data_IF_277102687186
#
_entry.id   IF_277102687186
#
_cell.length_a   1.000
_cell.length_b   1.000
_cell.length_c   1.000
_cell.angle_alpha   90.00
_cell.angle_beta   90.00
_cell.angle_gamma   90.00
#
_symmetry.space_group_name_H-M   'P 1'
#
loop_
_entity.id
_entity.type
_entity.pdbx_description
1 polymer ?
#
# COMPACT_ATOMS: atom_id res chain seq x y z
N UNK A 1 24.81 -25.73 8.74
CA UNK A 1 25.47 -25.41 8.17
C UNK A 1 25.31 -24.72 6.76
N UNK A 2 24.07 -25.00 6.19
CA UNK A 2 23.81 -24.49 5.02
C UNK A 2 22.45 -23.73 5.52
N UNK A 3 21.74 -23.74 6.90
CA UNK A 3 20.78 -23.34 6.83
C UNK A 3 21.20 -21.84 7.79
N UNK A 4 22.50 -21.28 8.05
CA UNK A 4 22.92 -20.86 8.74
C UNK A 4 23.51 -19.27 7.64
N UNK A 5 23.59 -20.23 5.87
CA UNK A 5 23.50 -19.14 4.86
C UNK A 5 22.30 -18.57 4.41
N UNK A 6 21.02 -19.25 4.77
CA UNK A 6 19.98 -18.69 4.31
C UNK A 6 19.70 -17.54 5.59
N UNK A 7 19.61 -17.58 6.79
CA UNK A 7 19.57 -16.68 7.39
C UNK A 7 20.68 -15.44 7.31
N UNK A 8 21.87 -15.80 7.01
CA UNK A 8 22.42 -14.54 7.01
C UNK A 8 22.81 -13.95 5.76
N UNK A 9 21.63 -14.39 4.86
CA UNK A 9 21.51 -13.74 3.61
C UNK A 9 20.36 -12.79 3.59
N UNK A 10 19.38 -12.91 4.84
CA UNK A 10 18.44 -12.58 5.33
C UNK A 10 19.08 -11.25 6.56
N UNK A 11 20.46 -11.19 7.17
CA UNK A 11 20.80 -10.47 7.96
C UNK A 11 22.13 -9.60 7.23
N UNK A 12 22.62 -9.90 6.08
CA UNK A 12 23.78 -9.43 5.44
C UNK A 12 22.46 -8.66 4.18
N UNK A 13 21.88 -7.29 4.91
CA UNK A 13 21.61 -5.83 3.91
C UNK A 13 23.20 -6.15 3.02
N UNK A 14 22.70 -5.62 1.44
CA UNK A 14 23.29 -5.39 0.68
C UNK A 14 23.82 -3.93 1.29
N UNK A 15 25.03 -3.36 1.13
CA UNK A 15 26.02 -2.55 1.83
C UNK A 15 26.19 -1.70 0.09
N UNK A 16 24.33 -1.50 -0.44
CA UNK A 16 24.43 -0.37 -1.46
C UNK A 16 24.92 0.74 -0.50
N UNK A 17 26.07 1.52 -1.48
CA UNK A 17 26.20 2.90 -0.80
C UNK A 17 25.20 3.39 -0.52
N UNK A 18 24.73 3.68 1.16
CA UNK A 18 24.15 4.37 2.02
C UNK A 18 24.38 5.95 0.95
N UNK A 19 23.69 6.60 0.76
CA UNK A 19 23.64 8.40 0.60
C UNK A 19 23.56 8.06 1.81
N UNK A 20 24.54 9.35 2.09
CA UNK A 20 24.75 10.25 3.41
C UNK A 20 22.84 10.39 4.14
N UNK A 21 22.81 10.00 5.27
CA UNK A 21 21.63 10.49 5.82
C UNK A 21 22.12 12.09 5.96
N UNK A 22 20.99 12.43 4.75
CA UNK A 22 20.92 14.26 5.22
C UNK A 22 20.73 14.28 6.82
N UNK A 23 21.19 15.13 6.90
CA UNK A 23 21.20 15.07 8.47
C UNK A 23 19.53 15.84 8.76
N UNK A 24 18.91 15.37 10.55
CA UNK A 24 18.23 16.35 11.22
C UNK A 24 17.37 17.37 10.51
N UNK A 25 16.13 16.83 9.31
CA UNK A 25 15.37 17.85 9.22
C UNK A 25 14.40 17.83 10.13
N UNK A 26 14.48 18.28 11.34
CA UNK A 26 13.02 18.46 12.26
C UNK A 26 12.32 18.94 11.07
N UNK A 27 10.95 18.06 11.05
CA UNK A 27 9.81 18.84 10.16
C UNK A 27 9.59 20.30 10.96
N UNK A 28 9.21 21.13 10.05
CA UNK A 28 8.79 22.30 10.97
C UNK A 28 7.16 21.85 11.14
N UNK A 29 7.14 22.10 12.65
CA UNK A 29 5.68 22.37 13.06
C UNK A 29 4.88 22.93 12.34
N UNK A 30 3.50 22.04 11.69
CA UNK A 30 2.84 22.73 10.74
C UNK A 30 3.05 24.00 10.35
N UNK A 31 3.25 24.33 9.26
CA UNK A 31 2.85 25.78 8.48
C UNK A 31 1.86 26.17 8.55
N UNK A 32 1.47 26.88 8.78
CA UNK A 32 -0.24 27.22 9.04
C UNK A 32 -0.10 27.67 7.30
N UNK A 33 -1.72 26.99 7.19
CA UNK A 33 -2.64 26.92 6.12
C UNK A 33 -2.31 28.07 5.53
N UNK A 34 -1.92 28.39 4.21
CA UNK A 34 -1.94 29.43 3.58
C UNK A 34 -3.39 29.98 2.98
N UNK A 35 -3.79 31.33 2.72
CA UNK A 35 -4.81 31.57 2.68
C UNK A 35 -5.04 31.79 1.10
N UNK A 36 -6.22 30.84 1.37
CA UNK A 36 -6.61 30.32 -0.40
C UNK A 36 -6.34 28.70 -0.81
N UNK A 37 -6.23 27.98 0.05
CA UNK A 37 -5.83 26.43 -0.02
C UNK A 37 -6.91 26.00 0.14
N UNK A 38 -7.65 24.69 -0.05
CA UNK A 38 -8.48 24.17 0.00
C UNK A 38 -8.51 23.26 0.97
N UNK A 39 -8.11 23.83 2.57
CA UNK A 39 -7.86 22.90 3.40
C UNK A 39 -8.49 21.86 3.90
N UNK A 40 -8.09 20.79 2.99
CA UNK A 40 -8.59 19.05 3.17
C UNK A 40 -8.17 18.62 4.37
N UNK A 41 -9.37 18.61 5.16
CA UNK A 41 -9.79 17.34 6.52
C UNK A 41 -10.06 16.30 6.22
N UNK A 42 -9.50 15.65 5.65
CA UNK A 42 -9.69 14.23 6.21
C UNK A 42 -9.40 13.64 7.35
N UNK A 43 -10.71 13.50 7.95
CA UNK A 43 -10.53 12.63 9.21
C UNK A 43 -9.47 11.40 8.80
N UNK A 44 -8.12 11.08 8.35
CA UNK A 44 -7.66 10.01 8.84
C UNK A 44 -8.06 8.82 9.96
N UNK A 45 -8.42 7.78 10.24
CA UNK A 45 -7.70 7.19 10.93
C UNK A 45 -6.46 6.43 11.87
N UNK A 46 -6.20 7.54 12.41
CA UNK A 46 -5.05 7.53 13.10
C UNK A 46 -4.86 6.27 14.15
N UNK A 47 -4.25 5.03 14.25
CA UNK A 47 -4.07 4.68 15.53
C UNK A 47 -5.69 3.68 15.34
N UNK A 48 -5.81 3.49 14.46
CA UNK A 48 -7.32 2.43 14.68
C UNK A 48 -6.43 1.06 14.11
N UNK A 49 -6.70 -0.12 14.80
CA UNK A 49 -6.83 -1.61 14.75
C UNK A 49 -7.90 -2.18 14.99
N UNK A 50 -8.26 -2.94 14.08
CA UNK A 50 -9.48 -3.82 13.98
C UNK A 50 -9.09 -5.30 13.03
N UNK A 51 -9.15 -6.48 14.13
CA UNK A 51 -8.98 -7.73 13.85
C UNK A 51 -9.90 -9.00 14.08
N UNK A 52 -10.16 -9.96 13.37
CA UNK A 52 -11.24 -11.02 13.54
C UNK A 52 -10.43 -11.93 14.84
N UNK A 53 -11.71 -12.02 15.51
CA UNK A 53 -11.63 -12.69 16.84
C UNK A 53 -12.45 -13.76 17.05
N UNK A 54 -12.26 -14.92 16.78
CA UNK A 54 -13.63 -15.78 17.27
C UNK A 54 -14.57 -15.42 16.23
N UNK A 55 -16.00 -15.87 17.20
CA UNK A 55 -17.33 -15.06 16.57
C UNK A 55 -17.62 -13.49 16.47
N UNK A 56 -16.55 -12.82 16.50
CA UNK A 56 -16.41 -11.15 16.31
C UNK A 56 -15.32 -10.39 16.09
N UNK A 57 -15.07 -9.16 16.28
CA UNK A 57 -14.24 -8.58 15.99
C UNK A 57 -13.47 -7.82 17.44
N UNK A 58 -12.44 -7.66 17.37
CA UNK A 58 -10.99 -6.80 18.38
C UNK A 58 -11.14 -5.86 17.81
N UNK A 59 -11.68 -4.50 18.37
CA UNK A 59 -10.93 -2.95 17.80
C UNK A 59 -10.20 -2.48 18.98
N UNK A 60 -9.49 -1.76 18.49
CA UNK A 60 -8.25 -1.05 19.32
C UNK A 60 -8.55 0.49 18.76
N UNK A 61 -8.38 1.10 19.19
CA UNK A 61 -8.47 2.82 18.97
C UNK A 61 -7.40 3.73 20.20
N UNK A 62 -7.45 4.94 19.59
CA UNK A 62 -6.79 5.66 20.71
C UNK A 62 -7.98 7.28 20.28
N UNK A 63 -7.69 8.08 21.56
CA UNK A 63 -8.15 9.38 21.70
C UNK A 63 -7.46 10.19 21.96
N UNK A 64 -7.90 11.52 21.95
CA UNK A 64 -6.91 12.80 22.27
C UNK A 64 -6.99 13.05 23.62
N UNK A 65 -7.67 12.61 24.14
CA UNK A 65 -8.29 12.99 25.35
C UNK A 65 -8.55 11.65 26.73
N UNK A 66 -7.77 11.74 27.60
CA UNK A 66 -8.40 10.56 28.75
C UNK A 66 -9.90 10.45 28.84
N UNK A 67 -10.40 10.17 28.48
CA UNK A 67 -11.80 10.12 28.31
C UNK A 67 -11.93 8.43 28.39
N UNK A 68 -13.61 7.81 28.52
CA UNK A 68 -14.49 6.97 28.26
C UNK A 68 -14.02 6.86 26.54
N UNK A 69 -14.27 5.37 26.14
CA UNK A 69 -14.06 5.09 24.87
C UNK A 69 -15.13 4.62 24.81
N UNK A 70 -15.90 4.76 23.02
CA UNK A 70 -17.04 4.28 22.41
C UNK A 70 -16.81 3.57 21.31
N UNK A 71 -17.60 2.50 20.80
CA UNK A 71 -17.19 1.86 19.79
C UNK A 71 -18.27 1.13 19.21
N UNK A 72 -19.20 0.74 18.37
CA UNK A 72 -20.05 0.49 18.01
C UNK A 72 -19.99 -0.56 16.35
N UNK A 73 -20.59 -1.52 16.72
CA UNK A 73 -21.02 -2.25 14.67
C UNK A 73 -22.39 -2.07 14.69
N UNK A 74 -22.24 -1.50 13.20
CA UNK A 74 -23.47 -0.92 12.53
C UNK A 74 -23.87 -2.05 11.24
N UNK A 75 -24.53 -2.99 11.51
CA UNK A 75 -25.04 -3.23 10.29
C UNK A 75 -26.50 -2.88 9.42
N UNK A 76 -26.62 -3.28 8.01
CA UNK A 76 -27.67 -2.25 7.57
C UNK A 76 -28.21 -1.24 8.33
N UNK A 77 -27.14 -0.26 8.42
CA UNK A 77 -27.63 0.68 9.09
C UNK A 77 -28.17 0.67 10.83
N UNK A 78 -28.35 -0.20 11.58
CA UNK A 78 -28.97 -0.44 12.91
C UNK A 78 -27.57 -1.23 13.36
N UNK A 79 -27.57 -0.58 14.72
CA UNK A 79 -26.39 -0.59 15.86
C UNK A 79 -26.78 -2.04 16.54
N UNK A 80 -25.78 -3.48 16.12
CA UNK A 80 -25.81 -4.60 16.79
C UNK A 80 -25.20 -4.96 17.47
N UNK A 81 -24.14 -4.09 17.76
CA UNK A 81 -23.44 -3.91 19.33
C UNK A 81 -22.40 -2.84 19.93
N UNK A 82 -22.60 -2.78 21.07
CA UNK A 82 -21.82 -1.55 21.73
C UNK A 82 -21.16 -1.91 22.74
N UNK A 83 -19.68 -1.24 23.08
CA UNK A 83 -18.97 -1.08 24.29
C UNK A 83 -18.18 0.10 24.29
N UNK A 84 -18.67 0.48 25.67
CA UNK A 84 -18.28 1.39 26.45
C UNK A 84 -16.81 1.04 27.18
N UNK A 85 -15.43 1.57 27.11
CA UNK A 85 -14.25 1.36 27.78
C UNK A 85 -14.41 2.36 29.17
N UNK A 86 -12.86 2.22 30.27
CA UNK A 86 -12.57 3.03 31.04
C UNK A 86 -12.31 4.08 30.91
N UNK A 87 -12.04 5.46 30.92
CA UNK A 87 -11.06 6.41 30.90
C UNK A 87 -9.89 5.88 30.97
N UNK A 88 -9.15 6.74 29.28
CA UNK A 88 -8.02 6.18 29.02
C UNK A 88 -7.78 6.98 27.59
N UNK A 89 -6.08 7.35 27.27
CA UNK A 89 -5.89 7.71 25.54
C UNK A 89 -5.94 6.11 24.60
N UNK A 90 -5.86 4.85 25.21
CA UNK A 90 -6.11 3.74 24.16
C UNK A 90 -6.94 2.95 24.75
N UNK A 91 -7.72 2.28 23.98
CA UNK A 91 -9.03 1.74 24.17
C UNK A 91 -9.06 0.42 23.43
N UNK A 92 -9.53 -0.51 24.05
CA UNK A 92 -9.59 -2.11 23.33
C UNK A 92 -11.30 -2.90 24.13
N UNK A 93 -12.06 -3.22 22.95
CA UNK A 93 -13.34 -3.74 22.41
C UNK A 93 -13.56 -4.66 21.91
N UNK A 94 -13.95 -6.27 22.34
CA UNK A 94 -14.89 -6.98 21.50
C UNK A 94 -16.49 -7.07 21.58
N UNK A 95 -16.49 -6.46 20.06
CA UNK A 95 -17.95 -6.64 19.62
C UNK A 95 -18.67 -7.96 19.13
N UNK A 96 -19.45 -8.34 19.06
CA UNK A 96 -20.16 -9.42 18.82
C UNK A 96 -20.83 -9.74 17.77
N UNK A 97 -20.27 -9.76 16.48
CA UNK A 97 -20.88 -9.38 15.15
C UNK A 97 -20.26 -10.05 14.47
N UNK A 98 -21.13 -10.28 12.95
CA UNK A 98 -20.92 -11.52 11.95
C UNK A 98 -21.78 -11.12 10.98
N UNK A 99 -21.45 -10.07 10.01
CA UNK A 99 -21.59 -9.87 8.53
C UNK A 99 -20.42 -9.72 7.68
N UNK A 100 -21.00 -9.78 6.13
CA UNK A 100 -19.96 -9.41 5.19
C UNK A 100 -19.78 -8.20 5.17
N UNK A 101 -20.42 -6.96 5.74
CA UNK A 101 -19.70 -5.68 6.01
C UNK A 101 -20.40 -5.37 7.20
N UNK A 102 -19.29 -4.56 7.89
CA UNK A 102 -19.42 -3.99 9.30
C UNK A 102 -19.37 -2.34 9.47
N UNK A 103 -20.05 -1.40 9.64
CA UNK A 103 -19.35 -0.53 9.96
C UNK A 103 -19.24 0.08 11.34
N UNK A 104 -18.14 0.71 11.72
CA UNK A 104 -17.94 0.64 12.63
C UNK A 104 -17.72 2.56 12.81
N UNK A 105 -18.74 2.92 14.41
CA UNK A 105 -18.29 3.80 14.94
C UNK A 105 -17.38 3.89 16.15
N UNK A 106 -16.30 4.62 16.15
CA UNK A 106 -15.48 4.72 17.14
C UNK A 106 -15.02 6.08 18.04
N UNK A 107 -14.33 6.56 19.02
CA UNK A 107 -14.38 7.43 19.52
C UNK A 107 -13.59 7.77 20.88
N UNK A 108 -14.06 9.04 21.48
CA UNK A 108 -14.78 9.25 23.06
C UNK A 108 -15.69 8.81 22.82
N UNK A 109 -16.21 8.43 24.52
CA UNK A 109 -18.05 8.49 24.33
C UNK A 109 -18.08 10.08 24.47
N UNK A 110 -19.14 10.49 24.08
CA UNK A 110 -19.67 11.67 23.63
C UNK A 110 -19.96 12.55 25.44
N UNK A 111 -19.82 13.65 25.46
CA UNK A 111 -20.23 14.34 26.89
C UNK A 111 -21.31 14.30 27.25
N UNK A 112 -21.82 14.46 28.28
CA UNK A 112 -22.93 14.97 28.90
C UNK A 112 -23.55 16.28 28.12
N UNK A 113 -24.51 16.43 28.84
CA UNK A 113 -25.58 17.50 28.24
C UNK A 113 -24.63 18.95 27.86
N UNK A 114 -23.48 19.07 27.78
CA UNK A 114 -22.60 20.41 27.40
C UNK A 114 -22.57 20.82 25.82
N UNK A 115 -22.88 19.42 25.31
CA UNK A 115 -22.82 19.62 23.26
C UNK A 115 -21.28 19.63 23.14
N UNK A 116 -19.90 19.20 23.42
CA UNK A 116 -19.01 19.39 23.61
C UNK A 116 -18.14 17.95 22.78
N UNK A 117 -18.92 17.18 21.91
CA UNK A 117 -18.07 15.85 21.64
C UNK A 117 -17.65 15.92 20.51
N UNK A 118 -16.25 15.59 20.56
CA UNK A 118 -15.85 15.44 18.97
C UNK A 118 -16.70 13.97 18.12
N UNK A 119 -16.69 14.54 17.19
CA UNK A 119 -17.58 13.57 16.26
C UNK A 119 -16.60 11.94 16.51
N UNK A 120 -18.04 10.74 16.69
CA UNK A 120 -16.96 9.54 16.47
C UNK A 120 -17.02 9.33 15.12
N UNK A 121 -15.33 8.60 14.65
CA UNK A 121 -14.94 8.32 13.40
C UNK A 121 -15.68 7.11 13.06
N UNK A 122 -16.32 6.62 11.82
CA UNK A 122 -16.29 5.83 11.61
C UNK A 122 -15.55 5.14 9.90
N UNK A 123 -15.91 3.82 9.96
CA UNK A 123 -15.23 2.80 8.92
C UNK A 123 -16.07 1.80 8.70
N UNK A 124 -15.69 1.31 7.56
CA UNK A 124 -15.93 0.32 7.00
C UNK A 124 -15.56 -0.75 6.82
N UNK A 125 -15.66 -2.24 7.01
CA UNK A 125 -14.74 -3.36 7.48
C UNK A 125 -15.59 -4.55 6.85
N UNK A 126 -15.03 -5.84 6.32
CA UNK A 126 -15.56 -6.73 4.97
C UNK A 126 -14.93 -7.67 5.82
N UNK A 127 -15.75 -9.08 5.76
CA UNK A 127 -15.24 -9.95 6.59
C UNK A 127 -14.43 -10.96 5.55
N UNK A 128 -14.05 -10.60 4.47
CA UNK A 128 -13.10 -10.75 3.20
C UNK A 128 -12.69 -10.01 2.26
N UNK A 129 -11.39 -9.69 2.32
CA UNK A 129 -10.73 -8.82 1.07
C UNK A 129 -11.67 -9.43 -0.66
N UNK A 130 -11.80 -8.49 -1.29
CA UNK A 130 -11.98 -8.97 -2.76
C UNK A 130 -10.79 -9.28 -2.82
N UNK A 131 -11.24 -10.50 -4.15
CA UNK A 131 -10.03 -11.53 -4.91
C UNK A 131 -9.19 -10.16 -5.60
N UNK A 132 -7.79 -10.41 -5.70
CA UNK A 132 -7.49 -9.59 -6.60
C UNK A 132 -7.72 -9.77 -8.03
N UNK A 133 -7.84 -8.42 -8.65
CA UNK A 133 -7.98 -8.48 -10.49
C UNK A 133 -6.85 -8.09 -10.89
N UNK A 134 -6.38 -9.11 -11.54
CA UNK A 134 -4.89 -8.78 -11.98
C UNK A 134 -4.82 -8.66 -13.77
N UNK A 135 -5.99 -8.42 -14.30
CA UNK A 135 -6.53 -7.74 -15.89
C UNK A 135 -7.83 -7.04 -15.63
N UNK A 136 -7.74 -6.06 -16.14
CA UNK A 136 -8.93 -5.02 -16.12
C UNK A 136 -9.01 -4.31 -17.17
N UNK A 137 -9.84 -3.81 -17.67
CA UNK A 137 -10.43 -3.34 -18.73
C UNK A 137 -11.92 -2.21 -18.80
N UNK A 138 -11.82 -1.34 -19.63
CA UNK A 138 -12.77 -0.27 -19.68
C UNK A 138 -12.71 0.85 -18.93
N UNK A 139 -11.42 1.18 -19.02
CA UNK A 139 -11.01 2.55 -18.62
C UNK A 139 -10.45 3.93 -19.24
N UNK A 140 -11.14 4.81 -19.40
CA UNK A 140 -10.08 6.19 -19.96
C UNK A 140 -9.49 7.41 -19.58
N UNK A 141 -9.54 6.76 -17.64
CA UNK A 141 -8.70 7.30 -17.51
C UNK A 141 -8.19 6.77 -16.23
N UNK A 142 -6.89 6.95 -16.13
CA UNK A 142 -6.33 6.10 -14.69
C UNK A 142 -4.87 7.38 -13.99
N UNK A 143 -5.02 7.16 -13.08
CA UNK A 143 -3.79 7.67 -12.58
C UNK A 143 -2.95 6.86 -11.63
N UNK A 144 -1.70 6.99 -11.16
CA UNK A 144 -0.76 6.81 -10.72
C UNK A 144 -0.12 6.79 -9.75
N UNK A 145 0.16 6.50 -8.78
CA UNK A 145 1.28 7.08 -7.25
C UNK A 145 2.23 5.63 -7.28
N UNK A 146 3.41 6.08 -7.22
CA UNK A 146 4.77 5.36 -6.86
C UNK A 146 4.90 4.97 -5.88
N UNK A 147 5.94 5.34 -4.97
CA UNK A 147 5.73 5.10 -4.04
C UNK A 147 5.75 5.98 -3.13
N UNK A 148 4.77 5.80 -2.40
CA UNK A 148 4.40 6.94 -1.15
C UNK A 148 4.79 7.04 0.28
N UNK A 149 4.88 5.98 0.87
CA UNK A 149 5.84 5.97 1.77
C UNK A 149 5.15 6.75 3.32
N UNK A 150 4.12 6.46 3.18
CA UNK A 150 3.13 7.10 4.33
C UNK A 150 3.29 8.47 4.17
N UNK A 151 3.31 9.16 3.08
CA UNK A 151 2.89 10.52 2.22
C UNK A 151 1.95 10.88 2.16
N UNK A 152 0.83 10.53 3.49
CA UNK A 152 -0.98 11.02 3.17
C UNK A 152 -1.27 12.15 3.05
N UNK A 153 -0.67 13.21 3.47
CA UNK A 153 -1.31 14.90 3.13
C UNK A 153 -0.88 14.67 1.82
N UNK A 154 0.33 14.55 1.05
CA UNK A 154 0.56 14.93 -0.29
C UNK A 154 -0.80 13.68 -1.15
N UNK A 155 -0.86 12.49 -1.11
CA UNK A 155 -1.52 11.63 -1.60
C UNK A 155 -2.86 12.73 -1.71
N UNK A 156 -3.71 12.55 -0.50
CA UNK A 156 -5.02 13.48 -0.25
C UNK A 156 -5.10 14.74 -1.34
N UNK A 157 -3.49 15.51 -1.08
CA UNK A 157 -3.64 16.86 -1.81
C UNK A 157 -3.55 16.26 -3.78
N UNK A 158 -2.63 15.73 -4.07
CA UNK A 158 -2.89 15.47 -5.54
C UNK A 158 -4.51 14.33 -5.48
N UNK A 159 -5.09 13.82 -5.21
CA UNK A 159 -6.03 13.23 -5.15
C UNK A 159 -7.22 14.29 -5.57
N UNK A 160 -7.14 15.29 -4.29
CA UNK A 160 -7.77 16.49 -4.57
C UNK A 160 -8.05 17.48 -5.69
N UNK A 161 -6.92 17.64 -6.01
CA UNK A 161 -6.34 17.83 -7.34
C UNK A 161 -6.95 17.88 -8.52
N UNK A 162 -6.84 15.90 -8.52
CA UNK A 162 -7.31 15.52 -9.52
C UNK A 162 -8.79 15.30 -9.83
N UNK A 163 -9.90 15.85 -9.02
CA UNK A 163 -11.03 15.93 -8.73
C UNK A 163 -11.69 14.14 -8.16
N UNK A 164 -10.47 13.40 -7.61
CA UNK A 164 -10.63 12.14 -7.42
C UNK A 164 -11.91 12.14 -5.97
N UNK A 165 -11.64 12.62 -4.90
CA UNK A 165 -12.06 13.11 -3.95
C UNK A 165 -12.63 14.10 -4.11
N UNK A 166 -13.91 14.52 -2.54
CA UNK A 166 -14.52 15.43 -2.44
C UNK A 166 -13.12 16.19 -0.76
N UNK A 167 -13.82 17.13 -0.24
CA UNK A 167 -12.89 17.78 0.65
C UNK A 167 -12.89 17.08 2.31
N UNK A 168 -14.05 15.78 2.26
CA UNK A 168 -14.43 14.68 2.98
C UNK A 168 -13.66 13.79 2.68
N UNK A 169 -12.60 13.32 1.77
CA UNK A 169 -11.63 12.24 1.01
C UNK A 169 -13.16 11.70 0.69
N UNK A 170 -14.55 11.69 0.15
CA UNK A 170 -14.74 10.41 -0.55
C UNK A 170 -14.78 10.78 -2.00
N UNK A 171 -14.97 9.53 -2.79
CA UNK A 171 -14.55 9.11 -3.64
C UNK A 171 -15.80 10.39 -4.48
N UNK A 172 -14.76 10.72 -5.77
CA UNK A 172 -15.46 11.39 -6.59
C UNK A 172 -15.09 11.41 -7.88
N UNK A 173 -13.98 10.59 -8.37
CA UNK A 173 -13.84 10.20 -10.00
C UNK A 173 -14.44 9.00 -10.33
N UNK A 174 -16.19 9.11 -9.87
CA UNK A 174 -16.51 8.24 -11.30
C UNK A 174 -16.22 6.59 -11.53
N UNK A 175 -15.91 6.61 -12.94
CA UNK A 175 -15.32 5.45 -13.76
C UNK A 175 -14.07 5.80 -13.67
N UNK A 176 -12.99 6.46 -13.23
CA UNK A 176 -11.69 6.69 -13.30
C UNK A 176 -11.08 5.52 -12.53
N UNK A 177 -9.95 5.34 -12.65
CA UNK A 177 -8.85 4.38 -12.11
C UNK A 177 -7.82 4.90 -11.24
N UNK A 178 -7.46 4.59 -9.94
CA UNK A 178 -6.16 4.91 -9.63
C UNK A 178 -4.90 3.39 -8.89
N UNK A 179 -4.01 3.66 -9.41
CA UNK A 179 -3.17 2.50 -9.00
C UNK A 179 -2.04 2.98 -8.27
N UNK A 180 -1.62 2.27 -6.95
CA UNK A 180 -0.42 2.49 -5.97
C UNK A 180 0.10 1.15 -6.22
N UNK A 181 1.63 1.82 -7.05
CA UNK A 181 2.71 1.05 -7.57
C UNK A 181 3.15 -0.17 -6.23
N UNK A 182 2.64 -0.06 -5.04
CA UNK A 182 3.22 -0.18 -3.74
C UNK A 182 3.97 0.61 -2.97
N UNK A 183 4.56 0.35 -1.94
CA UNK A 183 5.83 1.17 -1.35
C UNK A 183 4.57 2.61 -0.28
N UNK A 184 3.22 1.83 0.16
CA UNK A 184 2.62 2.44 1.13
C UNK A 184 3.35 2.45 2.69
N UNK A 185 4.06 1.43 2.85
CA UNK A 185 4.40 1.33 4.43
C UNK A 185 6.08 2.14 4.28
N UNK A 186 6.78 2.06 5.74
CA UNK A 186 7.82 2.75 5.88
C UNK A 186 7.95 4.02 5.83
N UNK A 187 9.10 4.56 5.89
CA UNK A 187 9.79 5.81 6.09
C UNK A 187 8.53 7.05 6.73
N UNK A 188 7.54 7.20 6.53
CA UNK A 188 6.58 7.67 6.92
C UNK A 188 5.86 7.84 8.29
N UNK A 189 5.15 8.89 8.29
CA UNK A 189 4.75 8.78 9.98
C UNK A 189 3.33 8.70 9.75
N UNK A 190 2.63 8.59 8.56
CA UNK A 190 1.03 8.29 8.35
C UNK A 190 0.77 7.10 7.60
N UNK A 191 1.64 6.02 8.28
CA UNK A 191 1.40 4.85 7.26
C UNK A 191 0.37 4.39 7.68
N UNK A 192 0.02 3.77 8.96
CA UNK A 192 -1.36 3.74 8.77
C UNK A 192 -2.60 4.34 8.86
N UNK A 193 -2.73 5.36 9.03
CA UNK A 193 -3.75 6.25 8.29
C UNK A 193 -3.68 6.53 6.78
N UNK A 194 -3.24 6.28 6.21
CA UNK A 194 -2.84 6.34 4.80
C UNK A 194 -3.64 4.74 4.37
N UNK A 195 -3.32 3.89 4.76
CA UNK A 195 -3.66 2.27 4.61
C UNK A 195 -4.92 1.91 4.80
N UNK A 196 -5.46 2.97 5.87
CA UNK A 196 -7.11 2.79 6.39
C UNK A 196 -7.91 3.78 5.53
N UNK A 197 -7.50 4.84 5.10
CA UNK A 197 -7.65 6.01 3.93
C UNK A 197 -7.99 5.01 2.35
N UNK A 198 -7.17 4.03 1.81
CA UNK A 198 -6.79 3.63 0.70
C UNK A 198 -7.87 2.43 0.60
N UNK A 199 -7.62 1.44 1.77
CA UNK A 199 -8.51 0.67 2.42
C UNK A 199 -10.42 1.03 2.03
N UNK A 200 -10.58 2.07 2.41
CA UNK A 200 -11.92 2.56 2.73
C UNK A 200 -11.86 2.94 0.72
N UNK A 201 -11.09 3.97 0.28
CA UNK A 201 -11.21 4.30 -1.25
C UNK A 201 -11.49 3.80 -2.44
N UNK A 202 -11.12 2.47 -1.91
CA UNK A 202 -11.31 1.19 -2.95
C UNK A 202 -12.71 0.29 -2.75
N UNK A 203 -13.41 0.42 -1.87
CA UNK A 203 -14.62 0.31 -1.88
C UNK A 203 -16.05 1.56 -2.50
N UNK A 204 -14.98 2.67 -2.15
CA UNK A 204 -16.04 3.74 -2.64
C UNK A 204 -16.02 3.76 -4.01
N UNK A 205 -14.57 3.89 -4.07
CA UNK A 205 -14.71 4.14 -6.06
C UNK A 205 -15.15 2.54 -6.37
N UNK A 206 -15.03 1.64 -6.00
CA UNK A 206 -15.67 0.11 -6.82
C UNK A 206 -17.47 0.39 -6.92
N UNK A 207 -17.92 1.36 -5.76
CA UNK A 207 -19.23 1.44 -5.87
C UNK A 207 -19.85 2.31 -6.38
N UNK A 208 -18.89 3.60 -7.30
CA UNK A 208 -19.05 4.12 -7.68
C UNK A 208 -18.94 4.08 -9.78
N UNK A 209 -18.33 2.52 -9.93
CA UNK A 209 -17.72 1.95 -11.12
C UNK A 209 -16.63 2.51 -11.34
N UNK A 210 -15.84 3.21 -10.81
CA UNK A 210 -14.11 3.26 -10.48
C UNK A 210 -13.74 2.30 -10.09
N UNK A 211 -12.11 2.18 -9.92
CA UNK A 211 -11.02 1.06 -9.29
C UNK A 211 -10.25 2.27 -8.15
N UNK A 212 -9.75 1.59 -7.60
CA UNK A 212 -7.97 2.10 -6.69
C UNK A 212 -7.66 0.48 -6.37
N UNK A 213 -6.76 0.57 -7.27
CA UNK A 213 -5.26 -0.83 -7.39
C UNK A 213 -4.73 -0.32 -6.73
N UNK A 214 -4.31 -1.39 -5.49
CA UNK A 214 -3.08 -1.19 -4.77
C UNK A 214 -2.42 -2.57 -5.04
N UNK A 215 -0.94 -2.56 -5.60
CA UNK A 215 0.20 -3.52 -5.75
C UNK A 215 0.67 -3.76 -4.37
N UNK A 216 1.11 -5.28 -4.17
CA UNK A 216 1.91 -5.46 -3.30
C UNK A 216 3.32 -4.67 -3.69
N UNK A 217 4.02 -3.93 -2.90
CA UNK A 217 5.45 -3.80 -3.08
C UNK A 217 6.58 -4.52 -2.21
N UNK A 218 7.81 -3.78 -2.54
CA UNK A 218 8.86 -4.87 -1.40
C UNK A 218 8.59 -4.34 0.25
N UNK A 219 8.32 -2.77 0.90
CA UNK A 219 8.08 -2.47 1.94
C UNK A 219 6.61 -3.21 2.85
N UNK A 220 5.91 -3.46 1.58
CA UNK A 220 4.85 -4.54 2.05
C UNK A 220 5.19 -5.98 2.40
N UNK A 221 5.79 -6.46 1.64
CA UNK A 221 6.39 -7.65 1.98
C UNK A 221 7.70 -8.13 2.92
N UNK A 222 8.12 -7.02 3.31
CA UNK A 222 9.08 -6.56 4.55
C UNK A 222 8.36 -6.79 5.70
N UNK A 223 6.73 -6.02 5.84
CA UNK A 223 6.75 -5.58 6.98
C UNK A 223 5.79 -6.80 7.32
N UNK A 224 4.93 -7.60 6.53
CA UNK A 224 4.42 -8.81 6.50
C UNK A 224 5.26 -10.00 6.89
N UNK A 225 6.31 -9.97 6.57
CA UNK A 225 7.49 -10.76 7.11
C UNK A 225 7.79 -10.47 8.20
N UNK A 226 7.71 -9.38 9.15
CA UNK A 226 8.40 -9.09 10.23
C UNK A 226 10.08 -8.50 9.66
N UNK A 227 9.99 -8.09 8.78
CA UNK A 227 10.84 -6.87 8.22
C UNK A 227 10.74 -5.52 8.99
N UNK A 228 10.95 -4.99 9.82
CA UNK A 228 10.85 -3.64 10.82
C UNK A 228 11.49 -2.54 10.24
N UNK A 229 12.39 -2.78 9.59
CA UNK A 229 14.09 -1.94 9.62
C UNK A 229 13.61 -0.41 9.31
N UNK A 230 12.88 -0.37 8.10
CA UNK A 230 12.19 1.24 7.96
C UNK A 230 10.66 1.41 8.44
N UNK A 231 10.56 1.28 9.61
CA UNK A 231 8.91 1.53 10.52
C UNK A 231 9.43 2.71 10.75
N UNK A 232 8.83 4.04 10.94
CA UNK A 232 9.06 5.15 11.49
C UNK A 232 8.68 5.08 12.83
N UNK A 233 9.55 5.20 14.35
CA UNK A 233 8.96 5.16 15.82
C UNK A 233 7.97 5.99 15.72
N UNK A 234 7.19 7.22 14.79
CA UNK A 234 6.17 7.13 15.28
C UNK A 234 4.90 6.03 14.84
N UNK A 235 4.74 5.17 13.87
CA UNK A 235 3.83 4.16 13.20
C UNK A 235 4.11 3.03 14.38
N UNK A 236 5.83 2.32 15.05
CA UNK A 236 5.88 1.71 16.00
C UNK A 236 5.21 1.91 17.43
N UNK A 237 5.30 3.05 17.72
CA UNK A 237 4.46 3.75 18.89
C UNK A 237 3.15 3.51 19.19
N UNK A 238 2.18 2.92 17.75
CA UNK A 238 0.60 2.60 18.28
C UNK A 238 0.88 1.29 18.41
N UNK A 239 0.94 0.60 17.59
CA UNK A 239 1.31 -0.52 18.65
C UNK A 239 2.03 -1.15 20.11
N UNK A 240 2.87 -0.36 20.62
CA UNK A 240 3.25 -0.48 21.98
C UNK A 240 1.83 0.71 22.74
N UNK A 241 1.36 1.50 22.15
CA UNK A 241 -0.03 2.30 22.92
C UNK A 241 -0.79 1.43 23.03
N UNK A 242 -1.44 0.05 22.03
CA UNK A 242 -2.22 -0.95 22.02
C UNK A 242 -1.70 -2.08 22.85
N UNK A 243 -0.56 -1.89 23.11
CA UNK A 243 -0.08 -3.08 23.93
C UNK A 243 -0.15 -4.63 23.37
N UNK A 244 0.14 -4.07 21.79
CA UNK A 244 0.43 -5.38 20.99
C UNK A 244 2.21 -4.72 19.99
N UNK A 245 2.44 -5.75 19.15
CA UNK A 245 3.75 -5.50 18.65
C UNK A 245 2.98 -4.95 17.03
N UNK A 246 3.90 -4.11 15.99
CA UNK A 246 3.35 -3.44 15.51
C UNK A 246 3.76 -4.74 13.82
N UNK A 247 4.15 -5.78 14.52
CA UNK A 247 3.85 -6.68 13.30
C UNK A 247 2.44 -7.50 13.54
N UNK A 248 2.07 -7.24 14.81
CA UNK A 248 0.38 -7.69 14.80
C UNK A 248 -0.61 -7.11 14.25
N UNK A 249 -0.27 -5.41 14.21
CA UNK A 249 -1.41 -4.83 13.62
C UNK A 249 -1.53 -5.06 12.39
N UNK A 250 -0.50 -5.55 11.30
CA UNK A 250 -0.62 -6.72 10.09
C UNK A 250 -0.59 -7.79 9.56
N UNK A 251 -0.74 -8.86 11.02
CA UNK A 251 -0.88 -10.06 10.87
C UNK A 251 -2.00 -10.42 9.97
N UNK A 252 -1.56 -11.19 8.52
CA UNK A 252 -2.55 -11.50 7.57
C UNK A 252 -3.18 -12.12 7.73
N UNK A 253 -3.17 -13.32 8.92
CA UNK A 253 -4.54 -14.20 9.47
C UNK A 253 -5.25 -13.38 10.12
N UNK A 254 -5.05 -12.37 10.88
CA UNK A 254 -6.01 -11.83 11.74
C UNK A 254 -6.31 -10.59 11.62
N UNK A 255 -5.43 -9.67 11.29
CA UNK A 255 -5.96 -8.12 10.97
C UNK A 255 -6.44 -7.95 10.09
N UNK A 256 -7.12 -6.85 9.72
CA UNK A 256 -8.17 -6.44 8.62
C UNK A 256 -7.66 -5.85 7.42
N UNK A 257 -6.14 -4.97 7.90
CA UNK A 257 -5.60 -3.97 6.97
C UNK A 257 -4.43 -5.10 6.69
N UNK A 258 -3.59 -6.49 7.70
CA UNK A 258 -2.95 -7.44 7.27
C UNK A 258 -3.12 -8.49 5.92
N UNK A 259 -4.77 -8.89 6.24
CA UNK A 259 -5.51 -9.59 5.35
C UNK A 259 -5.60 -8.62 4.18
N UNK A 260 -6.07 -7.44 4.02
CA UNK A 260 -6.16 -6.66 2.73
C UNK A 260 -4.74 -6.33 2.43
N UNK A 261 -4.27 -6.19 3.05
CA UNK A 261 -2.29 -5.82 1.87
C UNK A 261 -2.30 -7.45 1.83
N UNK A 262 -1.98 -8.20 2.45
CA UNK A 262 -1.23 -10.03 1.91
C UNK A 262 -2.80 -10.11 0.65
N UNK A 263 -3.54 -10.36 0.23
CA UNK A 263 -4.20 -10.08 -0.50
C UNK A 263 -3.91 -9.30 -1.85
N UNK A 264 -3.24 -8.60 -1.64
CA UNK A 264 -2.79 -7.33 -3.33
C UNK A 264 -1.91 -8.22 -4.52
N UNK A 265 -2.31 -7.82 -5.34
CA UNK A 265 -1.74 -8.64 -6.57
C UNK A 265 0.04 -7.60 -6.75
N UNK A 266 0.81 -8.57 -7.23
CA UNK A 266 2.20 -7.97 -7.56
C UNK A 266 2.23 -7.28 -9.06
N UNK A 267 1.48 -8.27 -10.12
CA UNK A 267 1.33 -7.78 -11.43
C UNK A 267 -0.49 -7.60 -11.70
N UNK A 268 -0.23 -6.37 -12.38
CA UNK A 268 -1.76 -5.67 -13.08
C UNK A 268 -1.66 -5.35 -14.35
N UNK A 269 -2.19 -6.30 -15.01
CA UNK A 269 -2.64 -5.02 -16.59
C UNK A 269 -4.17 -4.45 -16.48
N UNK A 270 -3.92 -2.94 -16.64
CA UNK A 270 -5.24 -2.51 -16.75
C UNK A 270 -4.90 -1.71 -18.78
N UNK A 271 -5.99 -2.27 -19.13
CA UNK A 271 -6.09 -2.21 -20.77
C UNK A 271 -4.73 -2.76 -21.46
N UNK A 272 -3.96 -1.82 -21.95
CA UNK A 272 -2.65 -1.47 -22.61
C UNK A 272 -1.69 -1.43 -21.14
N UNK A 273 -1.65 -1.11 -20.28
CA UNK A 273 -0.49 -0.60 -19.55
C UNK A 273 -0.73 -1.76 -18.75
N UNK A 274 0.89 -2.34 -18.26
CA UNK A 274 1.35 -3.29 -17.35
C UNK A 274 1.70 -2.41 -15.95
N UNK A 275 1.16 -2.83 -14.88
CA UNK A 275 1.65 -2.14 -14.06
C UNK A 275 2.59 -3.52 -12.67
N UNK A 276 3.45 -2.64 -12.43
CA UNK A 276 4.30 -3.59 -11.02
C UNK A 276 5.09 -2.65 -10.17
N UNK A 277 5.69 -3.07 -9.25
CA UNK A 277 6.89 -2.33 -8.16
C UNK A 277 7.76 -2.13 -8.76
N UNK A 278 8.37 -3.10 -8.47
CA UNK A 278 9.99 -3.21 -9.22
C UNK A 278 10.04 -3.12 -10.98
N UNK A 279 9.27 -4.20 -11.70
CA UNK A 279 9.34 -4.59 -12.71
C UNK A 279 9.13 -5.93 -13.23
N UNK A 280 9.17 -6.56 -14.23
CA UNK A 280 8.82 -7.75 -14.59
C UNK A 280 10.74 -7.88 -15.61
N UNK A 281 11.53 -8.99 -14.27
CA UNK A 281 13.04 -9.53 -14.71
C UNK A 281 12.64 -10.38 -15.83
N UNK A 282 13.65 -10.70 -16.37
CA UNK A 282 13.69 -12.07 -17.33
C UNK A 282 13.39 -13.26 -16.69
N UNK A 283 13.84 -13.37 -15.66
CA UNK A 283 13.28 -14.59 -14.62
C UNK A 283 11.28 -15.01 -14.66
N UNK A 284 11.07 -13.91 -14.70
CA UNK A 284 9.85 -13.65 -14.40
C UNK A 284 8.28 -13.88 -16.15
N UNK A 285 9.51 -13.01 -17.10
CA UNK A 285 9.47 -13.03 -18.45
C UNK A 285 7.81 -14.14 -19.01
N UNK A 286 8.53 -15.41 -18.72
CA UNK A 286 7.13 -16.88 -19.03
C UNK A 286 6.25 -16.51 -18.39
N UNK A 287 6.02 -16.23 -17.03
CA UNK A 287 4.70 -16.40 -16.16
C UNK A 287 3.98 -15.88 -17.39
N UNK A 288 2.42 -16.09 -16.74
CA UNK A 288 1.07 -15.07 -17.24
C UNK A 288 1.13 -14.49 -15.58
N UNK A 289 0.05 -13.38 -16.08
CA UNK A 289 -0.52 -12.64 -14.49
C UNK A 289 -0.98 -13.79 -13.37
N UNK A 290 -2.02 -14.58 -13.80
CA UNK A 290 -2.46 -15.48 -12.88
C UNK A 290 -1.37 -16.06 -12.75
N UNK A 291 -0.29 -17.19 -13.23
CA UNK A 291 0.36 -17.51 -12.58
C UNK A 291 1.17 -17.03 -11.40
N UNK A 292 1.71 -16.19 -11.81
CA UNK A 292 2.13 -15.57 -11.17
C UNK A 292 1.77 -15.12 -9.99
N UNK A 293 0.07 -14.69 -10.15
CA UNK A 293 -0.88 -14.35 -8.44
C UNK A 293 -1.12 -15.55 -8.12
N UNK A 294 -1.54 -16.57 -8.48
CA UNK A 294 -1.13 -18.16 -7.81
C UNK A 294 0.20 -18.68 -7.40
N UNK A 295 0.92 -17.99 -7.66
CA UNK A 295 2.28 -18.26 -6.90
C UNK A 295 2.23 -17.09 -5.75
N UNK A 296 2.36 -16.27 -5.80
CA UNK A 296 2.49 -15.19 -4.93
C UNK A 296 1.35 -15.41 -3.39
N UNK A 297 0.21 -15.34 -3.65
CA UNK A 297 -0.97 -16.15 -2.79
C UNK A 297 -0.27 -17.52 -2.58
N UNK A 298 -0.37 -18.70 -2.99
CA UNK A 298 0.63 -19.62 -2.47
C UNK A 298 2.08 -19.23 -1.41
N UNK A 299 2.52 -18.52 -1.88
CA UNK A 299 3.92 -18.21 -0.83
C UNK A 299 3.49 -17.23 0.23
N UNK A 300 2.31 -16.24 0.26
CA UNK A 300 2.16 -15.57 1.02
C UNK A 300 1.25 -16.41 2.18
N UNK A 301 0.47 -17.37 2.21
CA UNK A 301 -0.20 -18.20 2.51
C UNK A 301 0.81 -19.51 3.55
N UNK A 302 2.06 -19.19 3.07
CA UNK A 302 3.36 -20.47 3.89
C UNK A 302 3.46 -19.73 4.71
N UNK A 303 3.44 -20.40 5.80
CA UNK A 303 4.08 -20.27 7.58
C UNK A 303 5.06 -19.26 7.49
N UNK A 304 6.05 -19.95 6.39
CA UNK A 304 7.26 -19.72 6.16
C UNK A 304 7.86 -18.01 5.82
N UNK A 305 6.85 -17.34 5.27
CA UNK A 305 6.86 -16.00 4.71
C UNK A 305 6.49 -15.37 5.86
N UNK A 306 5.52 -15.52 6.61
CA UNK A 306 5.58 -14.61 8.12
C UNK A 306 6.59 -14.93 9.25
N UNK A 307 7.31 -16.12 9.09
CA UNK A 307 8.37 -16.78 10.01
C UNK A 307 9.56 -16.64 9.54
N UNK A 308 9.99 -15.89 8.38
CA UNK A 308 10.90 -16.12 7.50
C UNK A 308 12.36 -15.90 8.78
N UNK A 309 12.00 -15.30 9.71
CA UNK A 309 13.85 -14.65 10.56
C UNK A 309 13.39 -15.20 11.84
N UNK A 310 12.37 -16.30 11.78
CA UNK A 310 12.36 -17.33 12.89
C UNK A 310 13.33 -18.58 12.81
N UNK A 311 14.08 -18.68 13.03
CA UNK A 311 15.67 -19.77 12.89
C UNK A 311 14.63 -20.93 13.38
N UNK A 312 14.46 -20.89 14.75
CA UNK A 312 14.03 -22.40 15.51
C UNK A 312 12.86 -22.85 14.28
N UNK A 313 11.96 -21.91 14.43
CA UNK A 313 10.31 -22.00 13.22
C UNK A 313 11.26 -23.01 11.87
N UNK A 314 12.24 -22.37 11.23
CA UNK A 314 12.59 -22.47 9.91
C UNK A 314 13.06 -24.22 10.34
N UNK A 315 14.10 -23.98 10.71
CA UNK A 315 14.99 -25.96 10.85
C UNK A 315 13.61 -26.75 11.26
N UNK A 316 12.39 -26.65 11.76
CA UNK A 316 11.58 -27.38 11.67
C UNK A 316 10.74 -27.42 10.78
N UNK A 317 10.34 -26.57 10.05
CA UNK A 317 9.68 -25.65 8.84
C UNK A 317 10.41 -26.97 7.49
N UNK A 318 11.61 -26.68 7.50
CA UNK A 318 12.36 -27.06 6.42
C UNK A 318 12.32 -29.14 6.37
N UNK A 319 12.27 -29.49 7.81
CA UNK A 319 12.95 -30.58 8.12
C UNK A 319 11.26 -31.25 8.12
N UNK A 320 10.16 -30.82 7.93
CA UNK A 320 9.15 -31.74 8.29
C UNK A 320 8.36 -31.65 6.93
N UNK A 321 8.18 -29.96 6.30
CA UNK A 321 7.77 -29.67 5.16
C UNK A 321 8.59 -31.11 3.75
N UNK A 322 9.72 -30.84 4.57
CA UNK A 322 10.88 -31.83 3.21
C UNK A 322 11.46 -30.97 2.47
N UNK A 323 11.43 -29.63 2.42
CA UNK A 323 11.77 -29.02 1.39
C UNK A 323 13.23 -28.74 1.43
N UNK A 324 13.90 -28.87 0.13
CA UNK A 324 15.39 -29.01 -0.34
C UNK A 324 15.85 -27.51 -0.28
N UNK A 325 17.40 -27.30 -0.14
CA UNK A 325 17.74 -25.57 0.12
C UNK A 325 17.06 -24.93 -1.49
N UNK A 326 17.07 -25.49 -2.63
CA UNK A 326 16.58 -24.92 -3.88
C UNK A 326 14.98 -24.28 -3.90
N UNK A 327 14.56 -24.78 -3.02
CA UNK A 327 12.95 -24.65 -2.82
C UNK A 327 12.78 -23.56 -1.40
N UNK A 328 14.05 -23.21 -0.93
CA UNK A 328 13.57 -22.38 0.26
C UNK A 328 14.37 -21.06 -0.54
N UNK A 329 15.46 -21.39 -1.50
CA UNK A 329 16.14 -20.03 -2.19
C UNK A 329 14.92 -19.56 -3.21
N UNK A 330 13.72 -19.94 -3.65
CA UNK A 330 13.00 -20.17 -4.63
C UNK A 330 12.03 -19.51 -3.92
N UNK A 331 11.50 -19.62 -2.97
CA UNK A 331 10.85 -18.45 -1.87
C UNK A 331 11.22 -16.92 -1.61
N UNK A 332 12.23 -17.13 -1.46
CA UNK A 332 12.89 -16.17 -0.61
C UNK A 332 13.55 -15.05 -1.65
N UNK A 333 13.68 -15.47 -2.78
CA UNK A 333 13.92 -15.07 -4.11
C UNK A 333 12.83 -14.16 -4.84
N UNK A 334 11.35 -15.09 -4.62
CA UNK A 334 10.16 -14.23 -4.85
C UNK A 334 9.94 -13.57 -4.47
N UNK A 335 10.21 -13.32 -3.41
CA UNK A 335 9.93 -11.96 -2.89
C UNK A 335 11.39 -10.84 -2.50
N UNK A 336 11.90 -11.28 -2.13
CA UNK A 336 13.26 -10.54 -1.75
C UNK A 336 14.70 -10.45 -2.27
N UNK A 337 14.30 -11.35 -3.82
CA UNK A 337 15.44 -11.54 -4.63
C UNK A 337 16.01 -10.41 -5.73
N UNK A 338 17.08 -10.05 -6.28
CA UNK A 338 17.39 -8.61 -6.93
C UNK A 338 16.85 -9.07 -8.43
N UNK A 339 15.88 -10.19 -8.66
CA UNK A 339 15.25 -10.37 -10.07
C UNK A 339 13.68 -10.48 -9.78
N UNK A 340 13.73 -10.42 -8.29
CA UNK A 340 12.16 -10.40 -7.89
C UNK A 340 10.82 -9.47 -8.79
N UNK A 341 9.52 -9.38 -9.45
CA UNK A 341 8.80 -8.55 -9.52
C UNK A 341 8.66 -7.13 -8.50
N UNK A 342 9.09 -7.45 -7.40
CA UNK A 342 9.48 -6.29 -6.16
C UNK A 342 10.37 -5.26 -6.06
N UNK A 343 11.82 -5.87 -6.64
CA UNK A 343 12.93 -5.20 -6.37
C UNK A 343 13.56 -4.91 -7.50
N UNK A 344 13.46 -5.52 -8.86
CA UNK A 344 14.14 -5.72 -10.16
C UNK A 344 14.08 -3.75 -10.65
N UNK A 345 15.40 -3.47 -10.70
CA UNK A 345 15.45 -1.74 -10.66
C UNK A 345 16.10 -1.78 -12.54
N UNK A 346 16.57 -3.01 -13.15
CA UNK A 346 17.68 -2.63 -14.35
C UNK A 346 16.74 -2.13 -15.53
N UNK A 347 15.52 -2.12 -15.55
CA UNK A 347 14.50 -1.34 -16.72
C UNK A 347 15.00 -0.25 -16.15
N UNK A 348 14.97 0.68 -15.29
CA UNK A 348 15.27 2.01 -15.02
C UNK A 348 16.36 2.62 -14.95
N UNK A 349 17.49 1.49 -14.16
CA UNK A 349 19.34 1.68 -14.38
C UNK A 349 19.61 1.83 -15.13
N UNK A 350 19.39 1.12 -16.42
CA UNK A 350 19.54 0.72 -18.04
C UNK A 350 18.93 1.33 -19.24
N UNK A 351 19.16 1.95 -19.98
CA UNK A 351 18.85 1.41 -21.28
C UNK A 351 18.96 0.68 -22.63
N UNK A 352 19.65 -0.51 -22.12
CA UNK A 352 20.13 -1.35 -22.78
C UNK A 352 19.37 -2.83 -23.01
N UNK A 353 18.06 -2.75 -21.96
CA UNK A 353 17.06 -3.73 -22.34
C UNK A 353 16.25 -3.59 -22.98
N UNK A 354 15.61 -2.91 -24.00
CA UNK A 354 14.90 -2.53 -24.60
C UNK A 354 14.15 -3.84 -25.39
N UNK A 355 15.03 -5.06 -25.56
CA UNK A 355 14.04 -6.22 -26.36
C UNK A 355 13.65 -6.94 -25.47
N UNK A 356 14.12 -7.02 -23.96
CA UNK A 356 13.75 -7.59 -23.14
C UNK A 356 12.21 -6.98 -22.89
N UNK A 357 12.64 -6.18 -22.51
CA UNK A 357 10.84 -4.86 -22.45
C UNK A 357 9.90 -5.11 -22.82
N UNK A 358 10.67 -5.42 -24.20
CA UNK A 358 9.48 -5.69 -26.12
C UNK A 358 9.06 -7.32 -25.19
N UNK A 359 9.64 -8.20 -24.87
CA UNK A 359 9.43 -9.84 -24.93
C UNK A 359 8.26 -9.59 -23.51
N UNK A 360 8.45 -8.80 -22.56
CA UNK A 360 7.78 -8.11 -21.34
C UNK A 360 6.27 -8.34 -21.98
N UNK A 361 6.35 -6.92 -22.98
CA UNK A 361 4.61 -6.09 -23.14
C UNK A 361 3.97 -6.92 -24.12
N UNK A 362 5.09 -7.60 -24.85
CA UNK A 362 4.39 -8.74 -25.93
C UNK A 362 4.18 -9.97 -24.98
N UNK A 363 4.50 -10.62 -23.73
CA UNK A 363 3.80 -11.79 -23.12
C UNK A 363 2.73 -10.62 -22.56
N UNK A 364 2.66 -9.92 -21.72
CA UNK A 364 1.73 -9.33 -21.08
C UNK A 364 0.73 -8.80 -22.21
N UNK A 365 0.90 -8.74 -23.09
CA UNK A 365 -0.27 -7.89 -23.92
C UNK A 365 -0.15 -6.33 -23.67
N UNK A 366 0.84 -5.62 -23.37
CA UNK A 366 0.45 -4.19 -23.02
C UNK A 366 1.83 -3.44 -24.06
N UNK A 367 1.04 -2.11 -24.21
CA UNK A 367 1.96 -1.03 -25.00
C UNK A 367 3.02 -0.50 -23.97
N UNK A 368 2.58 -0.58 -22.67
CA UNK A 368 3.83 0.37 -21.90
C UNK A 368 3.76 -0.46 -20.17
N UNK A 369 4.93 -0.46 -19.49
CA UNK A 369 5.55 -1.19 -18.44
C UNK A 369 5.38 0.45 -17.06
N UNK A 370 4.47 0.43 -16.49
CA UNK A 370 4.83 1.27 -15.46
C UNK A 370 5.16 0.55 -13.86
N UNK A 371 6.61 1.27 -13.63
CA UNK A 371 7.23 0.68 -12.36
C UNK A 371 7.23 2.18 -11.36
N UNK A 372 7.31 1.59 -10.22
CA UNK A 372 8.05 2.44 -8.97
C UNK A 372 8.98 1.60 -8.41
N UNK A 373 9.58 1.42 -7.09
CA UNK A 373 10.77 1.01 -6.41
C UNK A 373 12.14 1.77 -6.99
N UNK A 374 12.31 1.89 -8.02
CA UNK A 374 13.48 2.78 -8.29
C UNK A 374 13.34 4.40 -8.40
N UNK A 375 14.18 5.32 -7.20
CA UNK A 375 13.97 6.96 -7.11
C UNK A 375 14.14 7.58 -8.35
N UNK A 376 13.16 8.34 -9.10
CA UNK A 376 13.77 9.27 -10.25
C UNK A 376 12.98 10.46 -9.52
N UNK A 377 14.03 11.51 -10.60
CA UNK A 377 13.57 13.08 -9.88
C UNK A 377 12.48 13.26 -9.98
N UNK A 378 11.90 12.73 -11.33
CA UNK A 378 10.64 13.45 -11.84
C UNK A 378 10.10 12.05 -12.55
N UNK A 379 8.95 11.59 -12.25
CA UNK A 379 7.85 11.00 -13.24
C UNK A 379 8.28 10.86 -14.96
N UNK A 380 8.93 9.67 -15.37
CA UNK A 380 9.63 10.09 -16.66
C UNK A 380 9.30 8.61 -17.72
N UNK A 381 9.81 8.98 -18.95
CA UNK A 381 10.13 7.83 -19.77
C UNK A 381 10.93 7.35 -20.16
N UNK A 382 11.42 6.19 -20.46
CA UNK A 382 12.24 5.86 -21.20
C UNK A 382 12.19 4.61 -21.97
N UNK A 383 12.71 4.04 -22.74
CA UNK A 383 12.61 3.18 -24.13
C UNK A 383 11.45 3.52 -25.29
N UNK A 384 11.66 4.62 -25.39
CA UNK A 384 10.36 5.51 -26.72
C UNK A 384 8.85 5.73 -25.93
N UNK A 385 8.92 5.93 -24.73
CA UNK A 385 7.60 5.51 -23.61
C UNK A 385 7.02 4.61 -23.51
N UNK A 386 7.65 3.17 -23.51
CA UNK A 386 7.48 2.05 -23.44
C UNK A 386 7.62 1.48 -22.17
N UNK A 387 8.48 2.45 -21.05
CA UNK A 387 8.53 2.28 -19.62
C UNK A 387 8.43 3.58 -19.49
N UNK A 388 8.01 3.57 -18.06
CA UNK A 388 7.34 4.72 -17.11
C UNK A 388 7.54 4.67 -15.76
N UNK A 389 8.76 5.32 -15.28
CA UNK A 389 9.21 5.09 -13.81
C UNK A 389 8.76 6.05 -12.89
N UNK A 390 8.17 6.33 -12.48
CA UNK A 390 7.00 6.98 -11.13
C UNK A 390 7.41 6.43 -9.82
N UNK A 391 8.80 6.22 -9.17
CA UNK A 391 8.97 5.97 -7.93
C UNK A 391 9.91 7.40 -8.04
N UNK A 392 9.39 8.52 -7.26
CA UNK A 392 9.86 9.56 -6.80
C UNK A 392 11.13 9.47 -5.29
N UNK A 393 12.18 10.37 -5.74
CA UNK A 393 13.06 10.65 -4.96
C UNK A 393 12.68 11.49 -3.51
N UNK A 394 11.55 12.44 -3.44
CA UNK A 394 10.71 13.07 -2.68
C UNK A 394 9.36 12.55 -2.82
N UNK A 395 8.80 11.68 -2.16
CA UNK A 395 7.81 10.32 -2.48
C UNK A 395 6.38 11.53 -2.63
N UNK A 396 5.63 11.19 -3.23
CA UNK A 396 3.99 11.79 -3.45
C UNK A 396 4.23 13.28 -3.85
N UNK A 397 5.04 13.59 -4.78
CA UNK A 397 5.27 14.97 -5.23
C UNK A 397 4.60 14.92 -6.40
N UNK A 398 4.72 13.94 -6.97
CA UNK A 398 3.97 13.53 -8.47
C UNK A 398 2.70 12.67 -8.33
N UNK A 399 1.96 13.08 -9.10
CA UNK A 399 0.92 11.71 -9.56
C UNK A 399 0.70 11.62 -11.78
N UNK A 400 0.97 10.66 -12.20
CA UNK A 400 1.03 10.62 -13.11
C UNK A 400 0.11 10.00 -13.64
N UNK A 401 -1.15 10.87 -14.72
CA UNK A 401 -2.34 10.37 -15.52
C UNK A 401 -2.39 10.22 -16.82
N UNK A 402 -2.82 9.43 -16.87
CA UNK A 402 -3.28 8.30 -18.30
C UNK A 402 -4.68 8.73 -18.72
N UNK A 403 -4.86 9.36 -20.05
CA UNK A 403 -6.11 9.62 -20.55
C UNK A 403 -6.35 9.12 -21.83
N UNK A 404 -7.12 8.02 -22.21
CA UNK A 404 -7.69 7.51 -23.38
C UNK A 404 -7.48 8.61 -24.15
N UNK A 405 -7.27 8.42 -25.82
CA UNK A 405 -6.94 8.99 -26.98
C UNK A 405 -8.10 8.25 -28.01
N UNK A 406 -8.59 8.95 -28.75
CA UNK A 406 -9.28 8.41 -29.74
C UNK A 406 -9.52 7.71 -30.41
N UNK A 407 -7.89 7.67 -30.80
CA UNK A 407 -6.62 6.62 -31.54
C UNK A 407 -6.74 5.19 -30.93
N UNK A 408 -6.50 5.32 -29.66
CA UNK A 408 -6.52 4.31 -28.79
C UNK A 408 -5.09 4.32 -27.76
N UNK A 409 -4.53 5.33 -27.84
CA UNK A 409 -3.39 5.59 -27.35
C UNK A 409 -3.44 6.21 -26.36
N UNK A 410 -2.74 6.47 -25.13
CA UNK A 410 -2.52 7.55 -23.71
C UNK A 410 -2.11 8.90 -24.09
N UNK A 411 -2.81 9.78 -23.75
CA UNK A 411 -1.81 11.02 -23.41
C UNK A 411 -1.76 10.56 -21.98
N UNK A 412 -0.65 11.17 -21.83
CA UNK A 412 0.67 11.09 -20.48
C UNK A 412 0.71 12.49 -19.75
N UNK A 413 0.01 12.38 -18.56
CA UNK A 413 0.47 13.90 -17.68
C UNK A 413 0.49 13.98 -16.57
N UNK A 414 1.67 14.15 -16.06
CA UNK A 414 2.01 14.28 -14.43
C UNK A 414 1.68 15.75 -13.99
N UNK A 415 0.57 15.10 -12.86
CA UNK A 415 -0.03 16.23 -11.80
C UNK A 415 0.96 16.71 -10.61
N UNK A 416 1.30 17.67 -10.22
CA UNK A 416 2.42 18.10 -9.15
C UNK A 416 1.36 18.71 -8.05
N UNK A 417 2.28 18.43 -7.20
CA UNK A 417 1.56 19.13 -5.71
C UNK A 417 1.07 20.65 -5.28
N UNK A 418 1.69 21.56 -6.36
CA UNK A 418 1.76 22.98 -6.95
C UNK A 418 0.98 23.34 -7.42
N UNK A 419 0.37 21.97 -8.10
CA UNK A 419 -0.92 22.25 -8.99
C UNK A 419 -0.52 22.36 -10.77
N UNK A 420 0.62 22.39 -10.75
CA UNK A 420 1.14 22.45 -12.01
C UNK A 420 1.33 21.10 -12.83
N UNK A 421 0.61 21.11 -14.26
CA UNK A 421 0.73 19.72 -14.71
C UNK A 421 1.82 19.90 -16.11
N UNK A 422 2.61 18.65 -16.30
CA UNK A 422 3.53 18.39 -17.29
C UNK A 422 3.14 17.52 -17.91
N UNK A 423 3.14 17.61 -19.66
CA UNK A 423 3.07 16.52 -20.42
C UNK A 423 4.07 16.10 -20.93
N UNK A 424 4.36 14.10 -20.34
CA UNK A 424 5.38 13.27 -20.63
C UNK A 424 5.31 13.22 -22.33
N UNK A 425 6.37 14.11 -22.79
CA UNK A 425 6.99 13.93 -24.29
C UNK A 425 8.08 12.80 -24.32
N UNK A 426 8.07 11.42 -25.14
CA UNK A 426 9.00 10.36 -25.42
C UNK A 426 10.67 11.17 -26.37
N UNK A 427 10.23 12.58 -26.00
CA UNK A 427 11.34 13.27 -26.79
C UNK A 427 12.83 13.79 -25.98
N UNK A 428 12.79 13.40 -24.77
CA UNK A 428 13.53 14.15 -23.66
C UNK A 428 14.67 13.12 -23.35
N UNK A 429 16.20 13.21 -23.98
CA UNK A 429 17.20 12.65 -23.82
C UNK A 429 16.98 12.40 -22.31
N UNK A 430 17.63 11.27 -21.66
CA UNK A 430 17.76 11.01 -20.19
C UNK A 430 19.43 12.50 -20.07
N UNK A 431 18.73 12.95 -18.73
CA UNK A 431 19.27 13.71 -18.44
C UNK A 431 20.01 13.08 -16.97
N UNK A 432 21.63 12.56 -16.89
CA UNK A 432 22.32 12.16 -16.40
C UNK A 432 22.50 12.56 -15.02
#
# INVERSE_FOLDING_TARGET
MLLGCAVAAAGAGWSGTSAPASGDATSPAGSPAQPGQPGWHVAGEYGLYVAFAGPGIEVRWLTEEERPGLVRAIVDGRVVDERTTEPGYAHAARLRVRAPEVTLEYGAEPPDADGRAAPLHRTRIWAEPPPPEVDLAGRDSVFVFGDVHGEFDRVISLLGLAGLIDAEGRWTGGGAAVAFLGDLFDRGNDVTRLLWFVYGLEREAMAAGGRVITLLGNHEAMVLSGDLRYVAPKEQTIGELHGISYETLFDPERSVLGGWIAAKPGLVRLEDVLFAHGGVSPAFVDSSLEEYQDTLETFIAEPLFTRWRDEAFLREYVREARLDTAQIYRRYDFFFGPESVLWYRDLVLTDTLGAHLDAVLERFGADTHVVGHTPVPTIRESYGGKLIAADLLDAATEMLHLTRRRDGGWNRTVIRLDGGTVKLDSAAPPGL
#
